data_IF_431718845539
#
_entry.id   IF_431718845539
#
_cell.length_a   1.000
_cell.length_b   1.000
_cell.length_c   1.000
_cell.angle_alpha   90.00
_cell.angle_beta   90.00
_cell.angle_gamma   90.00
#
_symmetry.space_group_name_H-M   'P 1'
#
loop_
_entity.id
_entity.type
_entity.pdbx_description
1 polymer ?
#
# COMPACT_ATOMS: atom_id res chain seq x y z
N UNK A 1 4.11 -4.46 -13.56
CA UNK A 1 5.10 -4.17 -12.41
C UNK A 1 5.51 -3.00 -13.08
N UNK A 2 5.48 -1.72 -14.11
CA UNK A 2 6.02 -0.75 -14.44
C UNK A 2 5.79 0.19 -13.91
N UNK A 3 4.34 0.41 -13.74
CA UNK A 3 3.30 1.39 -13.11
C UNK A 3 3.94 0.86 -11.68
N UNK A 4 3.90 0.04 -10.27
CA UNK A 4 4.80 0.37 -9.58
C UNK A 4 6.02 0.22 -9.20
N UNK A 5 7.15 0.32 -9.98
CA UNK A 5 8.04 0.71 -10.35
C UNK A 5 7.80 2.72 -10.14
N UNK A 6 7.49 2.66 -10.71
CA UNK A 6 7.17 4.37 -11.06
C UNK A 6 5.93 5.34 -9.88
N UNK A 7 5.51 4.92 -8.99
CA UNK A 7 5.64 4.67 -7.61
C UNK A 7 6.12 4.95 -6.60
N UNK A 8 6.96 3.54 -6.66
CA UNK A 8 8.31 3.92 -5.81
C UNK A 8 8.76 4.64 -6.24
N UNK A 9 9.42 5.16 -7.49
CA UNK A 9 10.17 5.95 -7.70
C UNK A 9 9.43 7.50 -6.96
N UNK A 10 8.36 7.41 -7.47
CA UNK A 10 7.85 9.04 -6.81
C UNK A 10 7.82 9.15 -5.79
N UNK A 11 7.66 7.70 -4.79
CA UNK A 11 7.67 8.04 -2.69
C UNK A 11 8.92 8.26 -2.45
N UNK A 12 9.96 7.95 -3.31
CA UNK A 12 11.24 8.08 -3.25
C UNK A 12 11.41 9.34 -3.20
N UNK A 13 11.33 9.85 -4.19
CA UNK A 13 11.36 11.58 -4.35
C UNK A 13 10.58 12.41 -3.80
N UNK A 14 9.41 12.09 -3.10
CA UNK A 14 8.75 12.90 -2.20
C UNK A 14 9.63 12.52 -0.88
N UNK A 15 9.89 11.37 -0.41
CA UNK A 15 10.28 11.28 0.84
C UNK A 15 11.87 11.64 1.11
N UNK A 16 12.43 12.10 0.18
CA UNK A 16 13.87 12.83 0.10
C UNK A 16 13.86 14.60 0.29
N UNK A 17 12.69 14.81 -0.20
CA UNK A 17 12.75 16.36 0.08
C UNK A 17 12.87 17.07 1.51
N UNK A 18 13.18 17.73 1.41
CA UNK A 18 13.32 19.12 2.88
C UNK A 18 12.65 20.42 2.95
N UNK A 19 11.32 20.39 3.92
CA UNK A 19 11.14 19.16 4.55
C UNK A 19 10.18 18.00 3.84
N UNK A 20 10.91 16.73 4.37
CA UNK A 20 9.70 15.38 4.57
C UNK A 20 8.37 15.26 3.43
N UNK A 21 8.19 15.22 2.37
CA UNK A 21 6.45 15.20 2.23
C UNK A 21 6.13 13.63 2.18
N UNK A 22 4.55 13.73 2.91
CA UNK A 22 4.49 12.12 3.18
C UNK A 22 3.28 12.15 1.89
N UNK A 23 2.30 11.19 1.24
CA UNK A 23 1.67 11.13 0.29
C UNK A 23 0.29 10.86 1.13
N UNK A 24 0.00 9.85 1.89
CA UNK A 24 -0.62 9.78 3.36
C UNK A 24 -2.09 9.36 2.80
N UNK A 25 -2.53 10.04 1.43
CA UNK A 25 -3.97 8.86 0.85
C UNK A 25 -3.74 7.90 -0.29
N UNK A 26 -2.39 7.20 -0.31
CA UNK A 26 -2.12 6.81 -1.32
C UNK A 26 -2.98 5.34 -2.00
N UNK A 27 -4.00 4.81 -2.70
CA UNK A 27 -4.06 4.34 -3.53
C UNK A 27 -4.40 4.14 -4.78
N UNK A 28 -4.96 3.36 -5.50
CA UNK A 28 -4.98 2.60 -6.88
C UNK A 28 -5.51 3.67 -7.30
N UNK A 29 -6.52 4.85 -6.95
CA UNK A 29 -7.86 5.50 -7.15
C UNK A 29 -6.86 7.30 -7.72
N UNK A 30 -5.67 6.92 -6.77
CA UNK A 30 -5.31 8.15 -6.85
C UNK A 30 -3.53 8.18 -7.51
N UNK A 31 -3.19 6.74 -8.38
CA UNK A 31 -2.40 6.77 -9.62
C UNK A 31 -3.02 6.86 -11.04
N UNK A 32 -3.32 8.39 -11.76
CA UNK A 32 -3.32 8.02 -12.79
C UNK A 32 -2.26 7.61 -13.83
N UNK A 33 -2.86 7.14 -14.94
CA UNK A 33 -1.63 6.95 -16.17
C UNK A 33 -2.03 8.10 -17.16
N UNK A 34 -1.23 8.42 -17.87
CA UNK A 34 -1.04 8.32 -18.99
C UNK A 34 -1.98 7.61 -20.48
N UNK A 35 -1.85 8.07 -21.48
CA UNK A 35 -1.45 7.37 -22.73
C UNK A 35 -0.82 6.63 -22.95
N UNK A 36 0.40 6.82 -22.52
CA UNK A 36 1.51 6.10 -22.90
C UNK A 36 1.65 5.21 -21.59
N UNK A 37 0.89 5.22 -21.18
CA UNK A 37 0.76 3.93 -19.95
C UNK A 37 1.77 4.49 -18.17
N UNK A 38 2.07 5.65 -18.43
CA UNK A 38 3.22 5.82 -17.24
C UNK A 38 2.45 6.45 -16.51
N UNK A 39 2.31 5.89 -15.05
CA UNK A 39 1.81 6.02 -13.71
C UNK A 39 1.96 7.82 -12.92
N UNK A 40 1.41 8.20 -12.64
CA UNK A 40 1.69 9.21 -11.91
C UNK A 40 0.89 9.27 -10.54
N UNK A 41 1.05 10.31 -9.68
CA UNK A 41 0.11 10.22 -8.44
C UNK A 41 -0.63 11.33 -8.18
N UNK A 42 -1.67 11.17 -7.87
CA UNK A 42 -2.61 12.47 -7.54
C UNK A 42 -3.13 13.14 -6.60
N UNK A 43 -3.51 13.89 -5.86
CA UNK A 43 -4.12 13.88 -4.90
C UNK A 43 -3.45 14.46 -3.62
N UNK A 44 -2.87 14.88 -3.37
CA UNK A 44 -1.66 15.30 -2.75
C UNK A 44 -3.05 16.12 -1.32
N UNK A 45 -3.89 16.30 -1.07
CA UNK A 45 -5.01 17.24 -0.38
C UNK A 45 -4.64 16.89 1.27
N UNK A 46 -4.04 15.65 1.14
CA UNK A 46 -3.59 14.99 2.75
C UNK A 46 -2.14 15.33 2.78
N UNK A 47 -1.53 15.55 1.69
CA UNK A 47 -0.26 15.88 2.18
C UNK A 47 0.56 17.34 2.45
N UNK A 48 0.69 17.03 4.12
CA UNK A 48 1.06 17.92 4.85
C UNK A 48 2.47 18.27 5.34
N UNK A 49 2.99 18.68 5.37
CA UNK A 49 4.10 18.78 6.44
C UNK A 49 4.32 18.46 7.59
N UNK A 50 4.54 17.55 8.20
CA UNK A 50 4.51 17.06 9.59
C UNK A 50 3.74 18.24 10.17
N UNK A 51 1.99 17.85 10.25
CA UNK A 51 1.41 18.90 11.32
C UNK A 51 0.43 17.93 11.95
N UNK A 52 0.25 17.33 13.06
CA UNK A 52 -0.17 16.28 13.83
C UNK A 52 -1.91 17.25 13.77
N UNK A 53 -2.95 16.59 13.83
CA UNK A 53 -4.26 16.48 13.61
C UNK A 53 -4.33 16.80 12.35
N UNK A 54 -5.69 16.11 11.52
CA UNK A 54 -6.91 15.63 11.51
C UNK A 54 -7.55 14.53 10.91
N UNK A 55 -7.44 13.50 11.22
CA UNK A 55 -8.11 12.15 10.42
C UNK A 55 -9.54 12.84 9.99
N UNK A 56 -10.07 12.82 8.38
CA UNK A 56 -11.29 12.49 7.98
C UNK A 56 -11.19 11.95 6.59
N UNK A 57 -10.62 10.33 7.01
CA UNK A 57 -11.23 9.71 5.35
C UNK A 57 -12.05 8.64 5.75
N UNK A 58 -12.79 8.97 4.57
CA UNK A 58 -14.22 7.87 4.57
C UNK A 58 -13.69 6.85 4.72
N UNK A 59 -14.70 5.61 5.68
CA UNK A 59 -14.94 3.98 5.22
C UNK A 59 -14.04 3.49 4.19
N UNK A 60 -14.64 4.03 3.02
CA UNK A 60 -13.67 3.46 1.51
C UNK A 60 -12.40 3.68 0.91
N UNK A 61 -12.20 4.83 1.55
CA UNK A 61 -10.33 4.97 1.44
C UNK A 61 -9.48 4.14 2.34
N UNK A 62 -10.15 3.47 3.80
CA UNK A 62 -8.99 3.03 4.44
C UNK A 62 -8.23 1.56 4.21
N UNK A 63 -8.72 1.15 3.58
CA UNK A 63 -8.37 -0.44 2.56
C UNK A 63 -6.87 -0.18 2.63
N UNK A 64 -6.23 0.73 2.11
CA UNK A 64 -4.69 1.22 1.24
C UNK A 64 -4.09 1.44 2.82
N UNK A 65 -4.73 2.06 4.07
CA UNK A 65 -4.21 3.08 5.01
C UNK A 65 -3.24 1.92 5.82
N UNK A 66 -2.12 2.58 6.35
CA UNK A 66 -1.36 1.45 7.56
C UNK A 66 -2.07 1.79 8.64
N UNK A 67 -1.92 0.75 9.67
CA UNK A 67 -2.77 0.50 11.02
C UNK A 67 -2.44 1.49 11.98
N UNK A 68 -1.24 1.78 11.94
CA UNK A 68 -0.51 2.89 12.90
C UNK A 68 -1.14 4.69 12.23
N UNK A 69 -1.42 4.66 10.88
CA UNK A 69 -2.78 6.12 10.83
C UNK A 69 -3.90 5.56 11.47
N UNK A 70 -4.23 4.64 10.98
CA UNK A 70 -5.40 4.22 11.20
C UNK A 70 -6.09 4.32 12.80
N UNK A 71 -4.58 4.13 13.74
CA UNK A 71 -5.34 4.37 15.09
C UNK A 71 -4.86 5.57 15.76
N UNK A 72 -4.49 6.65 14.52
CA UNK A 72 -4.25 8.29 15.09
C UNK A 72 -2.43 8.09 15.63
N UNK A 73 -1.77 7.19 15.57
CA UNK A 73 -0.61 7.14 15.63
C UNK A 73 0.66 8.29 15.17
N UNK A 74 1.25 8.32 15.72
CA UNK A 74 2.45 8.84 15.05
C UNK A 74 2.90 7.96 13.82
N UNK A 75 2.99 8.61 12.78
CA UNK A 75 3.16 8.01 11.58
C UNK A 75 3.88 8.48 10.74
N UNK A 76 5.14 8.03 9.80
CA UNK A 76 5.94 8.51 9.11
C UNK A 76 6.33 8.05 7.27
N UNK A 77 7.21 8.19 6.80
CA UNK A 77 7.14 7.60 5.56
C UNK A 77 7.02 6.69 5.01
N UNK A 78 7.33 5.05 6.29
CA UNK A 78 6.93 3.99 6.39
C UNK A 78 4.72 3.87 6.19
N UNK A 79 4.33 4.82 6.30
CA UNK A 79 2.89 4.34 5.95
C UNK A 79 2.68 4.56 4.49
N UNK A 80 3.19 5.55 3.88
CA UNK A 80 2.88 5.29 2.19
C UNK A 80 3.81 4.05 1.74
N UNK A 81 4.44 3.29 2.19
CA UNK A 81 5.31 2.07 2.16
C UNK A 81 4.44 1.19 1.79
N UNK A 82 3.18 0.96 3.23
CA UNK A 82 2.02 0.21 3.15
C UNK A 82 1.18 0.17 2.19
N UNK A 83 0.69 1.45 1.98
CA UNK A 83 0.32 2.08 0.78
C UNK A 83 0.37 0.78 -0.51
N UNK A 84 1.62 1.25 -0.94
CA UNK A 84 2.55 1.28 -2.18
C UNK A 84 2.34 -0.52 -2.08
N UNK A 85 2.25 -1.50 -1.07
CA UNK A 85 2.47 -2.40 -0.76
C UNK A 85 0.96 -3.32 -0.79
N UNK A 86 0.19 -2.73 -0.89
CA UNK A 86 -1.28 -2.93 -0.81
C UNK A 86 -1.50 -2.79 -2.38
N UNK A 87 -1.22 -1.51 -2.93
CA UNK A 87 -1.30 -0.92 -4.41
C UNK A 87 -0.64 -2.43 -5.21
N UNK A 88 0.31 -2.85 -4.89
CA UNK A 88 1.13 -3.57 -5.70
C UNK A 88 0.45 -5.47 -5.58
N UNK A 89 -0.43 -5.38 -4.64
CA UNK A 89 -0.96 -6.18 -4.77
C UNK A 89 -2.51 -6.29 -5.56
N UNK A 90 -2.72 -5.36 -5.42
CA UNK A 90 -4.32 -4.44 -6.25
C UNK A 90 -3.52 -4.90 -7.75
N UNK A 91 -2.41 -4.59 -7.95
CA UNK A 91 -1.88 -4.62 -9.98
C UNK A 91 -1.68 -5.86 -9.59
N UNK A 92 -1.69 -7.07 -9.12
CA UNK A 92 -1.04 -8.08 -9.36
C UNK A 92 -2.13 -9.30 -9.60
N UNK A 93 -3.39 -8.81 -8.32
CA UNK A 93 -4.04 -9.89 -8.48
C UNK A 93 -5.15 -9.50 -9.52
N UNK A 94 -5.51 -7.81 -9.84
CA UNK A 94 -6.43 -7.26 -10.21
C UNK A 94 -7.56 -7.49 -9.41
N UNK A 95 -8.04 -7.54 -8.20
CA UNK A 95 -8.88 -7.48 -7.46
C UNK A 95 -8.85 -6.11 -6.40
N UNK A 96 -10.07 -5.75 -5.57
CA UNK A 96 -9.49 -5.27 -4.65
C UNK A 96 -8.96 -5.56 -3.59
N UNK A 97 -8.40 -4.67 -2.89
CA UNK A 97 -7.38 -5.10 -1.32
C UNK A 97 -8.64 -6.01 -0.55
N UNK A 98 -8.27 -7.04 -0.07
CA UNK A 98 -8.82 -7.98 0.94
C UNK A 98 -10.55 -8.46 0.26
N UNK A 99 -10.57 -8.36 -0.53
CA UNK A 99 -11.89 -9.16 -1.53
C UNK A 99 -12.19 -10.33 -1.01
N UNK A 100 -11.30 -11.14 -0.87
CA UNK A 100 -10.73 -12.51 -0.15
C UNK A 100 -11.30 -13.13 0.96
N UNK A 101 -10.93 -11.56 1.97
CA UNK A 101 -11.94 -11.66 2.95
C UNK A 101 -13.54 -11.77 3.68
N UNK A 102 -13.75 -13.57 3.61
CA UNK A 102 -15.04 -13.30 3.84
C UNK A 102 -15.64 -14.42 5.36
N UNK A 103 -16.69 -14.04 6.00
CA UNK A 103 -16.79 -14.68 7.35
C UNK A 103 -17.44 -16.43 6.81
N UNK A 104 -16.25 -16.88 7.95
CA UNK A 104 -16.90 -18.12 7.95
C UNK A 104 -15.23 -19.24 7.25
N UNK A 105 -14.73 -19.80 8.32
CA UNK A 105 -13.94 -20.90 8.19
C UNK A 105 -14.06 -21.84 7.04
N UNK A 106 -13.09 -21.60 6.06
CA UNK A 106 -12.70 -22.44 5.17
C UNK A 106 -13.76 -23.47 4.54
N UNK A 107 -14.74 -22.63 3.81
CA UNK A 107 -15.85 -23.19 3.44
C UNK A 107 -16.27 -22.48 1.61
N UNK A 108 -15.83 -21.69 0.81
CA UNK A 108 -16.45 -21.06 0.11
C UNK A 108 -17.58 -20.19 0.02
N UNK A 109 -18.32 -20.24 1.18
CA UNK A 109 -19.62 -19.59 1.25
C UNK A 109 -20.33 -18.40 1.77
N UNK A 110 -18.76 -17.86 2.35
CA UNK A 110 -19.25 -16.85 3.45
C UNK A 110 -19.73 -15.35 3.18
N UNK A 111 -20.36 -14.32 2.84
CA UNK A 111 -20.48 -12.90 3.10
C UNK A 111 -18.72 -12.28 2.94
N UNK A 112 -18.46 -11.31 2.33
CA UNK A 112 -17.40 -10.38 2.25
C UNK A 112 -17.71 -9.72 3.88
N UNK A 113 -16.23 -9.45 4.18
CA UNK A 113 -16.13 -9.03 5.79
C UNK A 113 -16.69 -7.65 5.81
N UNK A 114 -17.21 -6.89 6.27
CA UNK A 114 -17.37 -5.50 6.68
C UNK A 114 -16.00 -4.81 6.62
N UNK A 115 -15.71 -3.51 6.07
CA UNK A 115 -14.10 -2.67 6.16
C UNK A 115 -13.73 -2.88 7.35
N UNK A 116 -15.06 -2.16 8.23
CA UNK A 116 -14.68 -1.95 9.98
C UNK A 116 -13.92 -3.14 10.44
N UNK A 117 -14.50 -4.84 10.09
CA UNK A 117 -13.54 -5.95 10.21
C UNK A 117 -12.32 -6.56 9.64
N UNK A 118 -12.49 -6.34 8.75
CA UNK A 118 -11.00 -6.13 7.53
C UNK A 118 -9.78 -5.77 8.24
N UNK A 119 -9.84 -4.23 8.35
CA UNK A 119 -9.21 -3.24 8.91
C UNK A 119 -8.80 -3.57 10.42
N UNK A 120 -9.57 -4.46 11.09
CA UNK A 120 -9.22 -4.30 12.27
C UNK A 120 -8.43 -5.44 12.32
N UNK A 121 -8.67 -6.53 11.49
CA UNK A 121 -7.71 -8.00 11.16
C UNK A 121 -6.50 -7.82 11.12
N UNK A 122 -6.16 -7.07 9.81
CA UNK A 122 -4.84 -6.08 9.30
C UNK A 122 -4.18 -5.43 10.38
N UNK A 123 -4.79 -4.65 11.00
CA UNK A 123 -4.55 -4.20 12.53
C UNK A 123 -3.86 -5.13 13.50
N UNK A 124 -4.63 -5.85 13.47
CA UNK A 124 -4.20 -6.96 14.44
C UNK A 124 -3.31 -8.65 13.96
N UNK A 125 -2.52 -7.95 12.46
CA UNK A 125 -2.00 -8.56 11.45
C UNK A 125 -2.26 -10.43 11.21
N UNK A 126 -3.41 -10.03 11.72
CA UNK A 126 -4.70 -11.60 10.93
C UNK A 126 -5.16 -11.75 9.77
N UNK A 127 -5.26 -10.35 9.22
CA UNK A 127 -5.12 -10.50 7.39
C UNK A 127 -4.18 -9.77 7.11
N UNK A 128 -3.43 -10.66 5.51
CA UNK A 128 -2.47 -9.73 4.98
C UNK A 128 -2.50 -9.78 3.59
N UNK A 129 -2.78 -8.68 2.64
CA UNK A 129 -2.62 -8.94 1.37
C UNK A 129 -2.05 -10.57 0.49
N UNK A 130 -3.01 -10.53 -0.58
CA UNK A 130 -2.62 -11.70 -1.23
C UNK A 130 -1.94 -10.98 -2.84
N UNK A 131 -1.00 -12.44 -2.99
CA UNK A 131 -0.51 -12.27 -4.74
C UNK A 131 -0.71 -13.17 -5.34
N UNK A 132 -1.46 -13.39 -6.48
CA UNK A 132 -1.38 -13.92 -7.77
C UNK A 132 -0.25 -15.15 -7.66
N UNK A 133 -0.61 -16.41 -8.20
CA UNK A 133 0.20 -17.43 -8.20
C UNK A 133 1.26 -16.95 -9.11
N UNK A 134 1.23 -16.35 -9.57
CA UNK A 134 2.25 -15.93 -11.07
C UNK A 134 3.17 -14.63 -10.82
N UNK A 135 3.01 -14.43 -9.51
CA UNK A 135 4.15 -13.19 -8.71
C UNK A 135 5.08 -14.05 -8.69
N UNK A 136 6.53 -13.55 -8.70
CA UNK A 136 7.56 -14.39 -8.07
C UNK A 136 7.60 -14.46 -6.62
N UNK A 137 8.30 -15.43 -6.02
CA UNK A 137 8.08 -15.69 -4.55
C UNK A 137 8.53 -14.61 -3.83
N UNK A 138 10.28 -14.69 -4.64
CA UNK A 138 10.97 -13.58 -3.85
C UNK A 138 10.21 -12.18 -3.86
N UNK A 139 9.92 -11.73 -5.14
CA UNK A 139 8.74 -10.61 -5.04
C UNK A 139 7.71 -10.39 -4.07
N UNK A 140 7.32 -11.57 -4.35
CA UNK A 140 5.79 -11.58 -3.53
C UNK A 140 6.38 -12.08 -1.57
N UNK A 141 7.51 -11.85 -1.50
CA UNK A 141 7.68 -12.28 0.00
C UNK A 141 8.06 -10.37 0.37
N UNK A 142 8.85 -9.98 -1.00
CA UNK A 142 9.62 -8.69 -0.12
C UNK A 142 8.47 -7.65 -0.63
N UNK A 143 7.31 -8.12 -1.41
CA UNK A 143 6.11 -7.00 -1.37
C UNK A 143 5.58 -7.06 -0.06
N UNK A 144 5.26 -8.18 0.90
CA UNK A 144 4.56 -9.02 1.53
C UNK A 144 5.39 -8.03 2.97
N UNK A 145 6.85 -7.82 3.07
CA UNK A 145 6.93 -6.71 4.20
C UNK A 145 6.89 -5.69 3.94
N UNK A 146 6.60 -5.22 2.90
CA UNK A 146 5.82 -3.37 2.74
C UNK A 146 4.82 -3.47 3.79
N UNK A 147 4.09 -4.52 3.57
CA UNK A 147 2.37 -4.23 4.67
C UNK A 147 2.78 -4.94 6.01
N UNK A 148 3.96 -4.97 6.52
CA UNK A 148 4.32 -5.28 7.75
C UNK A 148 3.19 -4.34 8.86
N UNK A 149 2.95 -4.49 10.02
CA UNK A 149 2.15 -4.35 10.95
C UNK A 149 3.15 -3.41 11.94
N UNK A 150 4.27 -3.79 11.93
CA UNK A 150 5.54 -3.01 12.61
C UNK A 150 5.67 -1.79 11.13
N UNK A 151 5.76 -0.85 11.70
CA UNK A 151 6.43 0.07 10.62
C UNK A 151 7.82 -0.28 10.45
N UNK A 152 8.42 -0.15 11.50
CA UNK A 152 10.39 -0.22 11.39
C UNK A 152 10.27 -1.56 10.28
N UNK A 153 9.88 -2.59 10.86
CA UNK A 153 9.92 -3.50 9.27
C UNK A 153 9.94 -3.64 8.47
N UNK A 154 9.02 -2.35 7.60
CA UNK A 154 8.91 -2.13 6.49
C UNK A 154 10.23 -1.44 5.76
N UNK A 155 10.58 -2.10 4.88
CA UNK A 155 11.46 -1.29 3.70
C UNK A 155 11.05 0.48 3.84
N UNK A 156 12.25 1.04 3.26
CA UNK A 156 11.97 2.58 2.55
C UNK A 156 11.22 2.55 1.40
N UNK A 157 10.90 3.80 0.91
CA UNK A 157 10.59 3.77 -0.44
C UNK A 157 11.64 3.05 -1.35
N UNK A 158 12.77 3.76 -1.36
CA UNK A 158 14.12 4.04 -1.88
C UNK A 158 15.06 2.41 -2.00
N UNK A 159 14.81 1.57 -0.78
CA UNK A 159 14.47 -0.12 -1.23
C UNK A 159 13.44 -0.74 -2.00
N UNK A 160 12.33 -0.36 -1.98
CA UNK A 160 11.54 -1.00 -3.14
C UNK A 160 11.76 -0.65 -4.38
N UNK A 161 12.27 0.60 -4.41
CA UNK A 161 12.86 1.35 -5.67
C UNK A 161 14.00 0.56 -6.56
N UNK A 162 14.99 0.43 -5.05
CA UNK A 162 16.07 -0.36 -5.73
C UNK A 162 15.69 -2.19 -6.34
N UNK A 163 14.39 -2.85 -5.35
CA UNK A 163 14.51 -4.05 -5.60
C UNK A 163 13.58 -3.94 -6.88
N UNK A 164 12.58 -3.43 -7.18
CA UNK A 164 12.12 -3.46 -8.39
C UNK A 164 12.67 -3.07 -9.55
N UNK A 165 13.80 -2.05 -9.56
CA UNK A 165 15.00 -1.85 -10.42
C UNK A 165 15.62 -3.33 -11.22
N UNK A 166 16.30 -3.82 -10.05
CA UNK A 166 16.48 -5.02 -10.31
C UNK A 166 16.01 -6.29 -10.86
N UNK A 167 14.69 -6.61 -10.02
CA UNK A 167 13.87 -7.33 -10.41
C UNK A 167 13.26 -7.48 -12.16
N UNK A 168 13.13 -6.39 -12.44
CA UNK A 168 12.76 -5.98 -13.52
C UNK A 168 13.70 -5.40 -14.79
N UNK A 169 15.24 -5.44 -14.75
CA UNK A 169 16.24 -5.71 -15.28
C UNK A 169 16.48 -7.46 -16.04
N UNK A 170 15.59 -8.13 -14.92
CA UNK A 170 15.81 -9.52 -15.49
C UNK A 170 15.11 -10.18 -16.29
N UNK A 171 14.08 -9.03 -16.90
CA UNK A 171 12.75 -9.27 -18.50
C UNK A 171 12.89 -8.28 -19.30
#
# INVERSE_FOLDING_TARGET
MQIAYQVAYALTYLHSLDPVVLHRDLKSRNILLTESLNAKITDFGASRIRSDATMTAGVGSCLWMAPEVMMGKRYGEKADVFSLGVVISELDTHELPYSHAKEGNSGGSGHPLPDTAVLQMVSMGKLRVRFSPFMDPDMARFVGSCVNVDPEARPTAAEVLYYMQVALREF
#
